data_IF_044248266880
#
_entry.id   IF_044248266880
#
_cell.length_a   1.000
_cell.length_b   1.000
_cell.length_c   1.000
_cell.angle_alpha   90.00
_cell.angle_beta   90.00
_cell.angle_gamma   90.00
#
_symmetry.space_group_name_H-M   'P 1'
#
loop_
_entity.id
_entity.type
_entity.pdbx_description
1 polymer ?
#
# COMPACT_ATOMS: atom_id res chain seq x y z
N UNK A 1 38.47 -43.69 -55.86
CA UNK A 1 37.93 -43.00 -54.67
C UNK A 1 37.43 -41.66 -55.81
N UNK A 2 36.52 -41.70 -57.02
CA UNK A 2 35.41 -40.71 -57.34
C UNK A 2 34.27 -41.14 -57.32
N UNK A 3 33.31 -41.93 -56.92
CA UNK A 3 32.27 -42.67 -57.13
C UNK A 3 31.07 -41.40 -57.03
N UNK A 4 32.10 -40.90 -55.73
CA UNK A 4 30.52 -39.39 -55.42
C UNK A 4 30.73 -38.69 -56.32
N UNK A 5 31.33 -37.99 -56.99
CA UNK A 5 30.42 -37.10 -58.21
C UNK A 5 29.94 -37.71 -59.00
N UNK A 6 29.82 -38.88 -59.09
CA UNK A 6 28.51 -38.96 -60.52
C UNK A 6 27.35 -39.63 -59.82
N UNK A 7 26.91 -39.13 -57.73
CA UNK A 7 25.83 -39.93 -57.08
C UNK A 7 25.15 -38.32 -57.50
N UNK A 8 24.00 -38.89 -58.41
CA UNK A 8 22.83 -37.95 -57.99
C UNK A 8 22.23 -37.94 -56.67
N UNK A 9 22.16 -37.08 -55.89
CA UNK A 9 21.96 -36.91 -54.66
C UNK A 9 20.69 -36.81 -54.64
N UNK A 10 19.58 -37.26 -55.64
CA UNK A 10 18.31 -36.89 -55.35
C UNK A 10 17.60 -37.84 -54.54
N UNK A 11 17.65 -37.43 -53.30
CA UNK A 11 16.91 -37.86 -51.82
C UNK A 11 15.24 -38.43 -52.59
N UNK A 12 14.73 -37.66 -53.52
CA UNK A 12 13.25 -38.02 -53.61
C UNK A 12 12.82 -39.29 -54.10
N UNK A 13 14.07 -39.60 -54.71
CA UNK A 13 13.78 -41.19 -55.64
C UNK A 13 14.20 -41.74 -54.86
N UNK A 14 14.38 -42.06 -53.43
CA UNK A 14 14.31 -43.10 -52.00
C UNK A 14 12.88 -42.53 -51.58
N UNK A 15 12.04 -41.75 -51.75
CA UNK A 15 10.94 -42.23 -50.98
C UNK A 15 10.31 -43.05 -51.50
N UNK A 16 9.42 -43.41 -50.57
CA UNK A 16 8.26 -44.68 -50.60
C UNK A 16 7.36 -43.93 -51.60
N UNK A 17 6.36 -44.09 -52.84
CA UNK A 17 4.98 -43.27 -53.03
C UNK A 17 4.38 -42.51 -52.49
N UNK A 18 3.98 -43.26 -50.82
CA UNK A 18 3.31 -42.75 -50.05
C UNK A 18 3.67 -41.04 -49.31
N UNK A 19 5.38 -41.63 -49.25
CA UNK A 19 6.15 -40.23 -48.18
C UNK A 19 6.10 -39.13 -49.86
N UNK A 20 6.10 -39.66 -50.99
CA UNK A 20 6.28 -38.62 -51.99
C UNK A 20 5.28 -37.73 -51.62
N UNK A 21 4.05 -38.59 -51.98
CA UNK A 21 2.67 -37.58 -52.17
C UNK A 21 2.47 -36.98 -50.60
N UNK A 22 2.47 -37.47 -49.50
CA UNK A 22 2.47 -36.45 -48.14
C UNK A 22 3.57 -35.23 -48.37
N UNK A 23 4.79 -35.61 -48.81
CA UNK A 23 5.35 -34.41 -49.09
C UNK A 23 5.14 -33.05 -49.76
N UNK A 24 4.49 -34.04 -51.30
CA UNK A 24 3.76 -32.85 -51.83
C UNK A 24 1.89 -31.78 -51.39
N UNK A 25 1.70 -32.23 -49.98
CA UNK A 25 0.86 -32.32 -49.07
C UNK A 25 1.02 -31.54 -47.82
N UNK A 26 2.12 -30.80 -48.18
CA UNK A 26 3.00 -30.77 -47.10
C UNK A 26 2.82 -31.17 -45.45
N UNK A 27 3.01 -32.47 -45.51
CA UNK A 27 2.47 -33.46 -44.39
C UNK A 27 3.77 -34.15 -44.08
N UNK A 28 5.19 -33.77 -43.82
CA UNK A 28 5.94 -34.67 -43.91
C UNK A 28 6.44 -35.60 -44.93
N UNK A 29 7.85 -36.41 -44.50
CA UNK A 29 8.68 -35.24 -44.17
C UNK A 29 9.06 -34.57 -46.06
N UNK A 30 10.08 -33.37 -45.69
CA UNK A 30 9.73 -32.29 -46.71
C UNK A 30 10.99 -32.24 -47.81
N UNK A 31 10.55 -32.96 -48.86
CA UNK A 31 11.14 -33.65 -50.50
C UNK A 31 10.36 -33.25 -51.24
N UNK A 32 10.93 -32.56 -52.42
CA UNK A 32 12.38 -32.51 -52.55
C UNK A 32 12.68 -31.09 -51.78
N UNK A 33 13.73 -30.71 -51.75
CA UNK A 33 13.78 -29.03 -50.83
C UNK A 33 14.20 -27.86 -51.99
N UNK A 34 13.11 -27.91 -53.06
CA UNK A 34 13.64 -26.88 -54.08
C UNK A 34 12.88 -25.61 -53.20
N UNK A 35 12.54 -25.10 -52.11
CA UNK A 35 11.99 -24.04 -51.24
C UNK A 35 12.63 -24.92 -49.98
N UNK A 36 13.47 -23.26 -49.12
CA UNK A 36 13.76 -23.63 -47.99
C UNK A 36 12.52 -23.36 -47.11
N UNK A 37 12.33 -24.91 -46.30
CA UNK A 37 11.30 -24.86 -45.68
C UNK A 37 11.68 -25.61 -44.56
N UNK A 38 11.14 -25.50 -43.36
CA UNK A 38 11.44 -26.17 -42.14
C UNK A 38 10.04 -26.76 -41.82
N UNK A 39 10.52 -28.50 -41.42
CA UNK A 39 9.36 -29.29 -40.41
C UNK A 39 8.67 -28.45 -39.26
N UNK A 40 7.33 -28.01 -39.35
CA UNK A 40 7.49 -27.51 -38.27
C UNK A 40 5.88 -28.53 -37.79
N UNK A 41 6.01 -29.59 -36.52
CA UNK A 41 4.91 -30.64 -36.06
C UNK A 41 4.32 -31.34 -37.32
N UNK A 42 5.17 -32.00 -37.64
CA UNK A 42 5.40 -32.84 -39.06
C UNK A 42 4.68 -32.56 -40.36
N UNK A 43 4.37 -30.82 -40.39
CA UNK A 43 4.12 -29.94 -41.67
C UNK A 43 5.58 -29.18 -42.13
N UNK A 44 4.67 -28.82 -43.39
CA UNK A 44 6.52 -28.64 -43.61
C UNK A 44 5.82 -26.61 -44.18
N UNK A 45 6.87 -26.06 -43.93
CA UNK A 45 6.64 -24.32 -43.64
C UNK A 45 7.42 -23.62 -44.78
N UNK A 46 7.17 -22.94 -45.25
CA UNK A 46 8.13 -22.20 -46.17
C UNK A 46 9.14 -21.23 -45.25
N UNK A 47 9.97 -20.65 -45.23
CA UNK A 47 10.76 -19.54 -44.66
C UNK A 47 11.31 -18.21 -45.83
N UNK A 48 11.16 -18.40 -46.95
CA UNK A 48 11.30 -17.57 -47.42
C UNK A 48 10.30 -17.68 -49.02
N UNK A 49 10.42 -16.19 -49.85
CA UNK A 49 9.56 -16.36 -51.33
C UNK A 49 10.11 -17.72 -51.75
N UNK A 50 8.99 -18.00 -52.74
CA UNK A 50 9.46 -19.32 -53.61
C UNK A 50 9.78 -18.22 -54.92
N UNK A 51 10.52 -18.82 -55.38
CA UNK A 51 11.18 -18.68 -56.82
C UNK A 51 10.27 -18.81 -58.18
N UNK A 52 9.50 -17.98 -58.97
CA UNK A 52 9.04 -18.70 -60.25
C UNK A 52 9.05 -20.06 -60.71
N UNK A 53 10.62 -19.92 -60.97
CA UNK A 53 11.20 -21.49 -61.99
C UNK A 53 10.53 -22.51 -60.40
N UNK A 54 10.92 -22.56 -59.32
CA UNK A 54 10.99 -23.62 -58.44
C UNK A 54 9.59 -23.82 -57.99
N UNK A 55 8.67 -22.46 -57.76
CA UNK A 55 6.98 -22.82 -57.94
C UNK A 55 6.59 -23.65 -59.57
N UNK A 56 6.79 -23.46 -60.67
CA UNK A 56 6.91 -23.92 -61.44
C UNK A 56 7.46 -25.84 -61.52
N UNK A 57 8.28 -25.63 -60.80
CA UNK A 57 8.83 -27.25 -60.86
C UNK A 57 7.89 -28.36 -59.90
N UNK A 58 7.42 -27.25 -58.65
CA UNK A 58 6.56 -27.72 -57.84
C UNK A 58 5.46 -28.09 -58.42
N UNK A 59 4.82 -27.37 -59.19
CA UNK A 59 3.49 -27.76 -59.82
C UNK A 59 3.75 -28.83 -61.07
N UNK A 60 4.41 -29.05 -61.97
CA UNK A 60 4.40 -29.91 -62.71
C UNK A 60 4.96 -31.30 -61.40
N UNK A 61 5.36 -31.54 -60.51
CA UNK A 61 5.68 -32.43 -59.70
C UNK A 61 3.56 -32.99 -58.97
N UNK A 62 3.20 -31.91 -59.08
CA UNK A 62 1.23 -32.36 -58.29
C UNK A 62 1.85 -31.78 -56.90
N UNK A 63 2.85 -30.95 -56.62
CA UNK A 63 2.31 -30.42 -55.28
C UNK A 63 1.05 -29.31 -55.01
N UNK A 64 0.51 -29.13 -54.00
CA UNK A 64 -0.59 -28.28 -53.67
C UNK A 64 0.14 -27.07 -54.03
N UNK A 65 -1.02 -25.88 -53.67
CA UNK A 65 -0.55 -24.47 -53.78
C UNK A 65 -0.56 -23.97 -52.65
N UNK A 66 1.07 -23.48 -52.51
CA UNK A 66 1.89 -22.80 -51.65
C UNK A 66 1.04 -21.61 -51.39
N UNK A 67 1.09 -21.21 -50.39
CA UNK A 67 1.13 -19.37 -49.55
C UNK A 67 1.90 -18.76 -49.31
N UNK A 68 2.63 -18.01 -49.91
CA UNK A 68 4.04 -17.21 -49.37
C UNK A 68 4.19 -16.58 -48.32
N UNK A 69 3.68 -16.91 -47.01
CA UNK A 69 3.76 -16.01 -45.99
C UNK A 69 3.74 -17.59 -44.61
N UNK A 70 4.39 -17.41 -43.75
CA UNK A 70 4.48 -18.50 -42.58
C UNK A 70 3.01 -18.02 -41.56
N UNK A 71 2.18 -18.85 -42.31
CA UNK A 71 1.00 -18.97 -41.67
C UNK A 71 0.66 -19.13 -40.30
N UNK A 72 1.52 -19.63 -39.79
CA UNK A 72 1.38 -19.58 -38.17
C UNK A 72 2.21 -18.49 -37.60
N UNK A 73 3.21 -18.28 -37.92
CA UNK A 73 3.45 -16.80 -37.03
C UNK A 73 2.68 -15.95 -37.16
N UNK A 74 2.00 -15.39 -38.41
CA UNK A 74 1.18 -14.49 -38.78
C UNK A 74 -0.20 -14.71 -37.69
N UNK A 75 -0.71 -16.18 -37.56
CA UNK A 75 -1.61 -16.33 -36.72
C UNK A 75 -1.58 -16.45 -34.99
N UNK A 76 -0.61 -17.32 -34.69
CA UNK A 76 0.00 -16.33 -33.46
C UNK A 76 0.18 -15.49 -33.06
N UNK A 77 1.03 -14.66 -33.95
CA UNK A 77 0.94 -12.96 -33.36
C UNK A 77 -0.58 -12.38 -33.29
N UNK A 78 -1.65 -12.88 -34.74
CA UNK A 78 -3.41 -12.17 -34.20
C UNK A 78 -3.29 -13.01 -32.68
N UNK A 79 -3.64 -13.93 -32.86
CA UNK A 79 -4.23 -14.47 -31.18
C UNK A 79 -3.52 -13.72 -30.13
N UNK A 80 -2.23 -13.94 -30.09
CA UNK A 80 -1.60 -12.88 -29.12
C UNK A 80 -2.28 -11.85 -29.27
N UNK A 81 -2.28 -11.37 -30.14
CA UNK A 81 -2.51 -9.73 -30.29
C UNK A 81 -3.85 -9.01 -29.88
N UNK A 82 -4.95 -10.17 -30.14
CA UNK A 82 -6.14 -10.19 -29.75
C UNK A 82 -6.74 -9.91 -28.48
N UNK A 83 -6.11 -11.32 -28.33
CA UNK A 83 -6.04 -11.51 -26.32
C UNK A 83 -5.59 -10.64 -24.91
N UNK A 84 -4.06 -9.86 -25.93
CA UNK A 84 -3.67 -8.91 -24.72
C UNK A 84 -3.33 -7.79 -25.49
N UNK A 85 -4.77 -6.95 -26.52
CA UNK A 85 -5.23 -5.99 -26.56
C UNK A 85 -5.66 -5.37 -25.38
N UNK A 86 -6.01 -5.98 -24.29
CA UNK A 86 -6.78 -5.17 -23.55
C UNK A 86 -5.74 -5.54 -22.35
N UNK A 87 -4.82 -6.40 -22.05
CA UNK A 87 -3.62 -6.60 -21.30
C UNK A 87 -2.67 -5.10 -21.24
N UNK A 88 -2.71 -4.99 -22.52
CA UNK A 88 -1.57 -3.94 -23.33
C UNK A 88 -1.87 -2.38 -23.10
N UNK A 89 -2.94 -2.28 -22.76
CA UNK A 89 -3.91 -0.93 -22.45
C UNK A 89 -4.20 -0.85 -21.09
N UNK A 90 -4.27 -1.82 -20.11
CA UNK A 90 -4.05 -1.63 -18.98
C UNK A 90 -2.80 -1.00 -18.28
N UNK A 91 -1.57 -2.08 -18.52
CA UNK A 91 -0.44 -2.04 -18.38
C UNK A 91 0.12 -0.52 -18.68
N UNK A 92 -0.68 0.08 -19.77
CA UNK A 92 0.67 1.52 -20.38
C UNK A 92 -0.53 2.21 -19.50
N UNK A 93 -1.70 2.13 -19.16
CA UNK A 93 -2.44 2.82 -18.08
C UNK A 93 -2.11 3.04 -16.72
N UNK A 94 -1.05 1.42 -16.32
CA UNK A 94 -0.55 1.58 -15.14
C UNK A 94 1.08 2.02 -15.29
N UNK A 95 1.71 1.88 -16.24
CA UNK A 95 2.78 2.74 -16.37
C UNK A 95 2.40 4.21 -15.91
N UNK A 96 1.72 5.26 -16.96
CA UNK A 96 1.25 6.63 -16.68
C UNK A 96 1.56 6.72 -15.28
N UNK A 97 0.27 6.00 -14.54
CA UNK A 97 0.16 6.04 -12.65
C UNK A 97 0.25 5.46 -12.15
N UNK A 98 1.94 4.76 -12.38
CA UNK A 98 2.91 4.38 -11.29
C UNK A 98 3.79 5.41 -10.33
N UNK A 99 3.78 6.77 -11.04
CA UNK A 99 4.32 8.04 -9.93
C UNK A 99 3.36 8.09 -8.43
N UNK A 100 2.02 7.92 -8.60
CA UNK A 100 0.82 8.05 -8.53
C UNK A 100 0.31 7.13 -6.99
N UNK A 101 0.23 6.06 -8.16
CA UNK A 101 0.56 5.01 -6.71
C UNK A 101 1.36 4.31 -5.98
N UNK A 102 2.87 4.80 -6.12
CA UNK A 102 4.10 4.65 -5.48
C UNK A 102 3.62 5.92 -4.50
N UNK A 103 3.30 7.21 -4.68
CA UNK A 103 2.99 8.18 -4.02
C UNK A 103 1.82 7.95 -2.95
N UNK A 104 0.78 7.36 -3.56
CA UNK A 104 -0.50 7.97 -2.64
C UNK A 104 -0.47 6.29 -2.27
N UNK A 105 -0.09 5.36 -2.61
CA UNK A 105 0.03 4.03 -1.98
C UNK A 105 0.63 3.39 -1.50
N UNK A 106 1.59 4.29 -1.26
CA UNK A 106 3.28 4.15 -0.29
C UNK A 106 3.84 4.71 0.41
N UNK A 107 4.17 5.99 -0.11
CA UNK A 107 4.69 6.82 0.73
C UNK A 107 4.06 7.49 1.59
N UNK A 108 2.83 8.18 1.26
CA UNK A 108 2.00 8.83 1.92
C UNK A 108 1.52 7.89 3.07
N UNK A 109 0.14 7.01 2.96
CA UNK A 109 0.18 5.93 4.05
C UNK A 109 1.12 5.42 4.93
N UNK A 110 2.62 5.51 5.09
CA UNK A 110 3.91 5.03 5.86
C UNK A 110 4.12 6.72 6.56
N UNK A 111 4.11 7.44 6.16
CA UNK A 111 4.68 8.26 6.51
C UNK A 111 3.33 9.21 7.49
N UNK A 112 2.12 8.75 7.00
CA UNK A 112 0.94 8.81 7.78
C UNK A 112 1.10 8.68 9.42
N UNK A 113 1.41 7.01 9.32
CA UNK A 113 1.69 6.27 10.00
C UNK A 113 2.97 6.42 11.22
N UNK A 114 3.59 6.80 10.81
CA UNK A 114 4.99 6.97 11.52
C UNK A 114 4.82 8.38 12.38
N UNK A 115 4.35 9.36 11.63
CA UNK A 115 3.44 10.68 12.63
C UNK A 115 2.32 10.50 13.47
N UNK A 116 1.63 9.34 13.28
CA UNK A 116 0.53 9.10 14.11
C UNK A 116 1.45 8.39 15.01
N UNK A 117 2.27 7.16 14.73
CA UNK A 117 3.21 6.41 15.78
C UNK A 117 3.64 7.67 16.89
N UNK A 118 4.43 8.75 16.32
CA UNK A 118 5.32 9.50 16.91
C UNK A 118 4.38 10.33 17.64
N UNK A 119 3.43 10.72 17.64
CA UNK A 119 1.95 11.48 18.15
C UNK A 119 1.94 11.34 19.42
N UNK A 120 1.25 9.31 19.15
CA UNK A 120 0.89 8.60 20.64
C UNK A 120 1.85 8.56 21.03
N UNK A 121 3.48 8.73 20.91
CA UNK A 121 4.49 8.59 21.96
C UNK A 121 4.60 9.76 22.66
N UNK A 122 4.47 10.84 21.59
CA UNK A 122 4.86 11.98 22.90
C UNK A 122 3.87 12.69 23.64
N UNK A 123 2.57 11.95 22.66
CA UNK A 123 1.00 12.47 23.76
C UNK A 123 0.95 11.84 24.93
N UNK A 124 0.99 10.78 24.93
CA UNK A 124 0.86 9.52 25.95
C UNK A 124 2.08 9.87 27.34
N UNK A 125 2.83 10.20 27.23
CA UNK A 125 3.63 10.98 28.12
C UNK A 125 2.95 12.17 28.25
N UNK A 126 2.51 12.68 27.58
CA UNK A 126 1.96 14.71 28.06
C UNK A 126 1.12 14.51 28.93
N UNK A 127 -0.10 13.91 28.25
CA UNK A 127 -1.28 13.64 28.71
C UNK A 127 -1.74 13.37 30.00
N UNK A 128 -1.23 12.93 30.53
CA UNK A 128 -1.54 12.50 32.19
C UNK A 128 -1.08 13.45 33.03
N UNK A 129 0.47 13.92 32.40
CA UNK A 129 0.62 15.15 33.56
C UNK A 129 0.19 16.45 33.44
N UNK A 130 -0.45 16.61 32.19
CA UNK A 130 -1.02 17.91 31.87
C UNK A 130 -2.70 17.59 32.70
N UNK A 131 -3.48 16.42 33.00
CA UNK A 131 -4.36 16.18 33.31
C UNK A 131 -4.16 16.24 34.74
N UNK A 132 -3.38 15.70 35.67
CA UNK A 132 -2.95 16.09 36.48
C UNK A 132 -2.72 17.69 37.24
N UNK A 133 -1.53 17.78 36.33
CA UNK A 133 -1.57 19.63 36.44
C UNK A 133 -2.58 19.93 36.47
N UNK A 134 -3.64 19.86 35.26
CA UNK A 134 -4.98 20.80 35.56
C UNK A 134 -6.07 20.66 36.90
N UNK A 135 -6.01 19.19 37.06
CA UNK A 135 -7.19 18.79 37.80
C UNK A 135 -6.39 19.29 39.76
N UNK A 136 -4.78 18.98 39.95
CA UNK A 136 -4.44 19.69 40.77
C UNK A 136 -4.65 21.25 41.02
N UNK A 137 -4.78 21.89 39.87
CA UNK A 137 -5.10 23.57 40.01
C UNK A 137 -6.37 24.13 40.07
N UNK A 138 -7.13 23.18 39.50
CA UNK A 138 -8.69 23.33 39.53
C UNK A 138 -9.53 23.39 41.24
N UNK A 139 -8.52 22.37 41.71
CA UNK A 139 -8.79 21.86 43.20
C UNK A 139 -8.83 23.16 44.02
N UNK A 140 -7.36 23.45 43.70
CA UNK A 140 -7.26 24.37 44.70
C UNK A 140 -8.02 25.95 44.31
N UNK A 141 -7.66 26.23 43.11
CA UNK A 141 -8.61 27.36 42.54
C UNK A 141 -10.41 27.35 43.12
N UNK A 142 -10.77 26.08 43.08
CA UNK A 142 -12.54 25.62 43.75
C UNK A 142 -12.50 25.93 45.52
N UNK A 143 -10.91 25.39 45.78
CA UNK A 143 -10.85 25.67 47.36
C UNK A 143 -10.44 26.54 48.25
N UNK A 144 -10.43 27.77 47.01
CA UNK A 144 -9.54 29.37 47.09
C UNK A 144 -11.10 30.13 47.52
N UNK A 145 -11.77 29.76 46.02
CA UNK A 145 -13.09 29.83 46.06
C UNK A 145 -14.17 30.11 47.37
N UNK A 146 -14.40 29.14 47.82
CA UNK A 146 -14.86 28.50 48.96
C UNK A 146 -14.26 29.36 50.14
N UNK A 147 -13.44 29.43 50.66
CA UNK A 147 -12.31 30.85 51.16
C UNK A 147 -12.78 31.94 50.98
N UNK A 148 -12.32 32.07 49.97
CA UNK A 148 -13.10 33.63 49.67
C UNK A 148 -14.69 34.06 50.23
N UNK A 149 -15.53 33.23 49.91
CA UNK A 149 -17.26 33.03 50.26
C UNK A 149 -17.44 32.95 51.55
N UNK A 150 -16.31 32.02 52.47
CA UNK A 150 -16.53 31.55 53.71
C UNK A 150 -16.51 33.19 54.50
N UNK A 151 -15.76 33.90 54.04
CA UNK A 151 -15.47 35.13 55.13
C UNK A 151 -14.03 34.62 55.67
N UNK A 152 -12.96 33.90 55.28
CA UNK A 152 -12.07 33.51 56.45
C UNK A 152 -10.85 34.47 55.81
N UNK A 153 -10.93 34.59 54.81
CA UNK A 153 -9.85 35.43 54.16
C UNK A 153 -10.96 36.87 54.48
N UNK A 154 -9.58 37.69 54.85
CA UNK A 154 -10.44 39.33 55.69
C UNK A 154 -10.61 39.82 54.38
N UNK A 155 -11.77 41.16 54.39
CA UNK A 155 -12.00 41.75 53.40
C UNK A 155 -10.89 42.87 52.90
N UNK A 156 -9.68 42.86 53.90
CA UNK A 156 -8.72 44.26 53.90
C UNK A 156 -7.73 43.27 52.93
N UNK A 157 -7.68 41.83 52.21
CA UNK A 157 -6.71 41.30 51.41
C UNK A 157 -7.03 41.58 50.41
N UNK A 158 -8.29 42.20 49.61
CA UNK A 158 -9.09 41.36 48.04
C UNK A 158 -10.04 42.53 47.62
N UNK A 159 -10.33 43.49 48.79
CA UNK A 159 -11.42 44.57 48.89
C UNK A 159 -10.22 45.86 47.64
N UNK A 160 -9.02 45.81 47.92
CA UNK A 160 -8.48 47.35 47.20
C UNK A 160 -8.20 46.72 45.43
N UNK A 161 -8.61 44.90 45.16
CA UNK A 161 -8.63 45.13 43.67
C UNK A 161 -10.02 44.72 43.31
N UNK A 162 -11.18 44.13 43.87
CA UNK A 162 -12.08 44.23 43.34
C UNK A 162 -13.55 44.88 43.82
N UNK A 163 -13.17 46.48 44.28
CA UNK A 163 -14.02 47.30 44.17
C UNK A 163 -14.71 47.21 45.79
N UNK A 164 -15.81 48.15 46.03
CA UNK A 164 -17.08 48.10 47.11
C UNK A 164 -18.24 47.16 46.29
N UNK A 165 -18.59 45.81 47.04
CA UNK A 165 -19.29 44.79 46.78
C UNK A 165 -20.55 45.64 46.95
N UNK A 166 -21.39 45.23 45.88
CA UNK A 166 -23.19 45.79 45.95
C UNK A 166 -23.79 45.25 46.83
N UNK A 167 -24.54 46.39 47.73
CA UNK A 167 -25.24 46.41 48.99
C UNK A 167 -27.03 45.28 48.84
N UNK A 168 -26.54 44.53 47.40
CA UNK A 168 -27.37 43.69 47.51
C UNK A 168 -27.18 42.17 47.80
N UNK A 169 -26.31 41.64 48.44
CA UNK A 169 -25.93 40.62 48.90
C UNK A 169 -25.59 40.19 49.78
N UNK A 170 -27.00 40.23 50.38
CA UNK A 170 -27.22 39.74 52.25
C UNK A 170 -26.89 38.48 52.35
N UNK A 171 -25.75 38.54 52.68
CA UNK A 171 -25.24 36.18 52.93
C UNK A 171 -26.16 36.40 54.60
N UNK A 172 -26.95 35.85 55.14
CA UNK A 172 -27.84 35.52 56.05
C UNK A 172 -26.57 34.45 56.89
N UNK A 173 -26.79 35.19 58.17
CA UNK A 173 -25.88 33.96 58.85
C UNK A 173 -25.64 32.74 59.24
N UNK A 174 -26.71 32.09 58.83
CA UNK A 174 -27.43 30.77 58.43
C UNK A 174 -26.13 30.38 56.94
N UNK A 175 -26.43 30.81 56.15
CA UNK A 175 -25.42 30.53 54.95
C UNK A 175 -23.90 30.66 55.29
N UNK A 176 -23.72 31.25 56.12
CA UNK A 176 -22.21 31.37 56.45
C UNK A 176 -21.74 29.82 57.04
N UNK A 177 -22.20 29.61 57.89
CA UNK A 177 -21.71 28.58 58.83
C UNK A 177 -22.07 27.24 57.97
N UNK A 178 -23.18 27.18 56.60
CA UNK A 178 -22.98 26.19 55.95
C UNK A 178 -21.89 26.58 54.76
N UNK A 179 -21.31 27.71 54.10
CA UNK A 179 -20.25 27.61 53.71
C UNK A 179 -18.94 27.82 54.00
N UNK A 180 -18.60 27.85 55.75
CA UNK A 180 -17.45 27.22 56.44
C UNK A 180 -17.38 26.02 56.74
N UNK A 181 -18.61 25.16 56.88
CA UNK A 181 -18.36 23.83 56.51
C UNK A 181 -18.39 22.75 55.59
N UNK A 182 -18.38 23.93 54.49
CA UNK A 182 -18.46 23.29 52.74
C UNK A 182 -16.89 23.64 52.28
N UNK A 183 -16.67 24.87 53.12
CA UNK A 183 -15.04 24.95 53.00
C UNK A 183 -13.83 24.39 53.62
N UNK A 184 -14.29 23.67 54.61
CA UNK A 184 -13.66 22.43 55.41
C UNK A 184 -13.53 21.24 54.91
N UNK A 185 -15.00 20.77 54.62
CA UNK A 185 -15.29 19.34 53.74
C UNK A 185 -13.80 19.95 52.83
N UNK A 186 -14.35 20.90 51.57
CA UNK A 186 -13.25 20.71 50.42
C UNK A 186 -11.91 20.77 50.92
N UNK A 187 -11.19 21.18 51.74
CA UNK A 187 -9.99 21.55 52.37
C UNK A 187 -9.52 19.87 52.39
N UNK A 188 -10.05 19.28 53.39
CA UNK A 188 -10.14 17.79 53.32
C UNK A 188 -10.34 17.01 52.07
N UNK A 189 -10.82 17.09 51.30
CA UNK A 189 -10.83 16.70 49.63
C UNK A 189 -9.60 17.08 48.71
N UNK A 190 -9.31 18.64 49.29
CA UNK A 190 -7.89 18.93 48.23
C UNK A 190 -7.22 18.10 48.87
N UNK A 191 -6.78 17.82 50.40
CA UNK A 191 -5.90 17.63 50.92
C UNK A 191 -5.51 15.81 50.20
N UNK A 192 -6.64 15.43 50.50
CA UNK A 192 -6.77 13.69 50.27
C UNK A 192 -6.08 13.51 48.11
N UNK A 193 -6.98 14.38 47.41
CA UNK A 193 -6.78 14.59 46.19
C UNK A 193 -5.22 15.14 45.94
N UNK A 194 -4.74 15.80 46.80
CA UNK A 194 -2.85 15.76 46.66
C UNK A 194 -2.00 15.12 47.52
N UNK A 195 -2.69 14.43 47.86
CA UNK A 195 -2.00 12.92 48.48
C UNK A 195 -1.82 11.62 47.46
N UNK A 196 -2.55 11.81 47.04
CA UNK A 196 -3.32 10.53 45.89
C UNK A 196 -2.47 10.66 44.83
N UNK A 197 -2.74 11.96 43.89
CA UNK A 197 -2.19 12.92 42.71
C UNK A 197 -0.54 11.87 43.38
N UNK A 198 -0.06 12.71 44.64
CA UNK A 198 1.87 12.42 44.57
C UNK A 198 1.94 10.69 44.18
N UNK A 199 0.76 9.77 45.30
CA UNK A 199 1.02 8.60 45.09
C UNK A 199 0.86 7.79 43.70
N UNK A 200 0.03 8.46 42.60
CA UNK A 200 -0.07 7.89 41.73
C UNK A 200 1.09 8.61 40.47
N UNK A 201 1.94 9.33 41.11
CA UNK A 201 3.10 9.81 40.06
C UNK A 201 3.78 8.78 39.60
N UNK A 202 4.61 7.99 40.89
CA UNK A 202 5.18 6.79 40.49
C UNK A 202 4.76 5.78 39.66
N UNK A 203 3.65 5.30 39.83
CA UNK A 203 2.83 4.46 38.85
C UNK A 203 2.58 5.46 37.31
N UNK A 204 2.46 6.28 37.23
CA UNK A 204 2.59 6.72 35.89
C UNK A 204 4.12 6.62 35.53
N UNK A 205 4.86 6.92 36.19
CA UNK A 205 6.19 7.17 35.59
C UNK A 205 6.86 5.74 35.16
N UNK A 206 5.80 4.46 36.13
CA UNK A 206 6.95 3.27 35.40
C UNK A 206 5.59 2.52 34.29
N UNK A 207 4.73 3.24 34.38
CA UNK A 207 4.07 2.99 33.13
C UNK A 207 4.31 3.19 31.73
N UNK A 208 4.73 4.90 31.92
CA UNK A 208 5.28 5.88 30.76
C UNK A 208 7.06 5.24 30.13
N UNK A 209 7.62 4.90 31.53
CA UNK A 209 8.98 4.40 31.14
C UNK A 209 9.03 2.68 30.73
N UNK A 210 8.17 1.63 30.53
CA UNK A 210 7.54 0.87 30.17
C UNK A 210 7.55 0.95 28.82
N UNK A 211 6.49 1.92 28.21
CA UNK A 211 6.25 2.16 27.25
C UNK A 211 6.91 2.94 26.17
N UNK A 212 7.83 3.71 26.98
CA UNK A 212 9.29 4.63 26.45
C UNK A 212 10.58 3.22 25.90
N UNK A 213 10.82 2.19 26.78
CA UNK A 213 11.79 1.34 26.59
C UNK A 213 10.95 0.16 25.70
N UNK A 214 9.88 -0.21 25.75
CA UNK A 214 8.84 -0.98 24.55
C UNK A 214 9.25 -0.42 23.21
N UNK A 215 9.34 1.05 23.10
CA UNK A 215 9.32 1.78 22.17
C UNK A 215 10.80 2.20 21.52
N UNK A 216 11.76 1.99 22.34
CA UNK A 216 12.74 1.77 22.24
C UNK A 216 13.29 0.90 21.37
N UNK A 217 12.79 -0.44 21.37
CA UNK A 217 13.03 -1.91 21.04
C UNK A 217 12.64 -2.13 19.61
N UNK A 218 11.56 -1.11 19.24
CA UNK A 218 10.78 -1.26 17.96
C UNK A 218 11.82 -0.28 17.28
#
# INVERSE_FOLDING_TARGET
>A
MRDWINRNYDYYEFLTPEMRNTSLQLQGPCYPVIFPSVNVYWSCQFIARASNISLRHWQQMGGVNINEDMVIDKSIHRSINSRSSVLKRYMADIGKSWPVLIVCGGMLPLFLSVIWLLMIRHFVSAMPWITVALFNILIITVTMFYYLKAGWIGNDAISPIIGEHDPYINVFGRELHHLRAVAILMTFIMVVSILTSIAIVRRILMATSVLKASSNLL
#
